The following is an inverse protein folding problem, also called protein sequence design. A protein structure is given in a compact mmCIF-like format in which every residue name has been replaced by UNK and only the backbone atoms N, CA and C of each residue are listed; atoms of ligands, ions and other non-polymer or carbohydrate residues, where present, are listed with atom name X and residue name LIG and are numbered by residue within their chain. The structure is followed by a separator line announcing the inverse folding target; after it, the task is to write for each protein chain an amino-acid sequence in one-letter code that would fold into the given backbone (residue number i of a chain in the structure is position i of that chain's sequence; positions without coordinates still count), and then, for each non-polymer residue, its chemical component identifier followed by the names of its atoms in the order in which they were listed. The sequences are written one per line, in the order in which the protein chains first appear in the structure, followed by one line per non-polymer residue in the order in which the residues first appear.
data_IF_443672154480
#
_entry.id   IF_443672154480
#
_cell.length_a   1.000
_cell.length_b   1.000
_cell.length_c   1.000
_cell.angle_alpha   90.00
_cell.angle_beta   90.00
_cell.angle_gamma   90.00
#
_symmetry.space_group_name_H-M   'P 1'
#
loop_
_entity.id
_entity.type
_entity.pdbx_description
1 polymer ?
#
# COMPACT_ATOMS: atom_id res chain seq x y z
N UNK A 1 -2.48 -58.58 -26.76
CA UNK A 1 -1.37 -58.39 -28.10
C UNK A 1 -0.94 -56.80 -27.16
N UNK A 2 0.16 -57.27 -26.01
CA UNK A 2 1.32 -57.25 -26.02
C UNK A 2 2.22 -56.38 -27.34
N UNK A 3 2.98 -55.14 -27.14
CA UNK A 3 4.18 -55.08 -26.63
C UNK A 3 4.53 -53.89 -25.84
N UNK A 4 5.43 -53.35 -24.85
CA UNK A 4 6.27 -52.41 -24.72
C UNK A 4 7.51 -53.02 -25.59
N UNK A 5 8.71 -52.52 -24.77
CA UNK A 5 9.48 -50.85 -24.71
C UNK A 5 10.66 -50.47 -25.49
N UNK A 6 11.13 -49.40 -25.77
CA UNK A 6 12.77 -49.09 -25.69
C UNK A 6 13.13 -47.87 -25.53
N UNK A 7 13.63 -47.38 -25.00
CA UNK A 7 14.85 -47.30 -24.21
C UNK A 7 15.99 -46.04 -24.09
N UNK A 8 16.21 -46.11 -22.80
CA UNK A 8 17.43 -45.05 -22.70
C UNK A 8 18.23 -44.49 -23.14
N UNK A 9 18.50 -43.45 -23.04
CA UNK A 9 19.91 -42.91 -22.82
C UNK A 9 20.07 -41.48 -22.03
N UNK A 10 21.05 -41.53 -21.19
CA UNK A 10 21.82 -40.43 -20.35
C UNK A 10 22.90 -40.21 -20.92
N UNK A 11 23.60 -39.16 -20.75
CA UNK A 11 25.30 -38.74 -20.82
C UNK A 11 25.31 -38.39 -19.46
N UNK A 12 26.68 -38.95 -19.48
CA UNK A 12 27.79 -38.41 -18.23
C UNK A 12 28.04 -37.24 -18.16
N UNK A 13 28.27 -36.52 -16.58
CA UNK A 13 29.31 -35.86 -16.50
C UNK A 13 30.41 -35.56 -16.59
N UNK A 14 30.99 -34.31 -17.16
CA UNK A 14 32.70 -34.90 -17.14
C UNK A 14 33.37 -33.35 -15.90
N UNK A 15 33.71 -34.02 -14.85
CA UNK A 15 34.63 -33.13 -13.68
C UNK A 15 35.42 -32.63 -14.50
N UNK A 16 36.19 -31.18 -14.77
CA UNK A 16 37.13 -30.86 -14.45
C UNK A 16 37.44 -30.07 -13.29
N UNK A 17 38.95 -30.70 -12.86
CA UNK A 17 39.52 -29.87 -11.91
C UNK A 17 40.58 -29.28 -12.18
N UNK A 18 41.05 -28.22 -11.88
CA UNK A 18 42.20 -27.51 -12.25
C UNK A 18 41.74 -26.37 -11.01
N UNK A 19 43.50 -26.46 -10.52
CA UNK A 19 44.11 -26.61 -9.02
C UNK A 19 44.53 -24.94 -9.09
N UNK A 20 44.53 -24.79 -7.95
CA UNK A 20 45.46 -23.83 -7.16
C UNK A 20 46.67 -22.28 -7.88
N UNK A 21 46.58 -21.39 -7.28
CA UNK A 21 47.95 -20.72 -7.14
C UNK A 21 47.88 -19.94 -5.81
N UNK A 22 48.50 -19.96 -5.21
CA UNK A 22 48.63 -18.46 -3.89
C UNK A 22 49.58 -17.53 -4.56
N UNK A 23 49.38 -16.70 -4.13
CA UNK A 23 50.65 -15.65 -4.58
C UNK A 23 50.65 -14.39 -2.82
N UNK A 24 51.50 -14.86 -1.81
CA UNK A 24 51.67 -13.47 -0.73
C UNK A 24 52.54 -12.85 -1.07
N UNK A 25 52.41 -11.74 -1.20
CA UNK A 25 53.79 -10.40 -0.86
C UNK A 25 53.33 -9.84 0.31
N UNK A 26 54.91 -9.61 0.52
CA UNK A 26 54.73 -8.78 1.87
C UNK A 26 55.18 -7.41 2.39
N UNK A 27 54.19 -7.39 3.51
CA UNK A 27 54.97 -5.54 4.37
C UNK A 27 56.26 -5.08 3.72
N UNK A 28 55.99 -3.85 3.84
CA UNK A 28 57.28 -3.07 3.78
C UNK A 28 56.39 -1.44 5.47
N UNK A 29 56.96 -1.48 6.45
CA UNK A 29 57.10 -0.43 7.08
C UNK A 29 58.05 0.00 7.74
N UNK A 30 57.62 1.52 7.24
CA UNK A 30 58.93 2.54 7.25
C UNK A 30 58.24 3.60 8.39
N UNK A 31 59.09 3.96 9.80
CA UNK A 31 58.94 4.57 10.47
C UNK A 31 60.03 5.58 10.65
N UNK A 32 59.77 6.86 10.96
CA UNK A 32 61.11 7.89 11.40
C UNK A 32 60.18 8.84 11.87
N UNK A 33 60.06 9.43 13.00
CA UNK A 33 60.70 10.50 14.08
C UNK A 33 61.16 11.41 13.39
N UNK A 34 61.12 12.56 14.75
CA UNK A 34 61.89 13.47 15.38
C UNK A 34 61.57 15.24 14.65
N UNK A 35 61.71 16.29 15.06
CA UNK A 35 61.71 16.33 16.19
C UNK A 35 61.78 18.15 16.10
N UNK A 36 61.52 18.61 16.89
CA UNK A 36 61.64 20.57 16.80
C UNK A 36 60.83 21.13 17.21
N UNK A 37 60.73 21.50 18.81
CA UNK A 37 60.35 23.03 19.60
C UNK A 37 60.62 24.29 19.19
N UNK A 38 59.79 24.94 19.19
CA UNK A 38 59.64 26.55 19.50
C UNK A 38 59.25 27.18 19.15
N UNK A 39 58.23 27.63 20.27
CA UNK A 39 57.50 29.25 21.16
C UNK A 39 57.46 30.01 20.03
N UNK A 40 55.98 30.44 20.60
CA UNK A 40 55.80 32.12 20.43
C UNK A 40 54.14 32.37 19.88
N UNK A 41 54.10 32.46 21.21
CA UNK A 41 52.78 33.38 21.71
C UNK A 41 51.84 34.38 20.61
N UNK A 42 50.12 33.98 21.43
CA UNK A 42 49.01 35.03 21.33
C UNK A 42 47.80 34.77 20.82
N UNK A 43 46.74 34.44 21.26
CA UNK A 43 45.57 34.97 21.76
C UNK A 43 45.12 34.74 19.92
N UNK A 44 44.17 34.35 19.60
CA UNK A 44 42.32 34.46 19.10
C UNK A 44 41.61 33.07 19.31
N UNK A 45 40.47 33.19 19.69
CA UNK A 45 39.25 32.26 19.31
C UNK A 45 39.39 30.69 18.71
N UNK A 46 39.00 30.52 20.33
CA UNK A 46 38.54 28.64 19.86
C UNK A 46 37.18 28.52 19.65
N UNK A 47 37.33 28.43 18.44
CA UNK A 47 35.99 27.95 17.67
C UNK A 47 35.95 26.30 17.99
N UNK A 48 35.51 25.87 19.29
CA UNK A 48 35.21 24.89 19.59
C UNK A 48 33.94 24.29 18.33
N UNK A 49 34.45 23.29 17.88
CA UNK A 49 33.68 22.20 16.77
C UNK A 49 32.73 21.63 17.72
N UNK A 50 31.40 22.62 18.29
CA UNK A 50 30.31 22.10 18.76
C UNK A 50 29.59 20.92 17.41
N UNK A 51 29.76 19.80 18.58
CA UNK A 51 28.66 19.03 17.81
C UNK A 51 27.53 19.30 17.52
N UNK A 52 27.00 19.48 15.93
CA UNK A 52 25.98 20.13 16.38
C UNK A 52 24.58 19.08 16.34
N UNK A 53 24.11 19.09 17.62
CA UNK A 53 22.94 18.71 17.78
C UNK A 53 22.03 19.69 17.02
N UNK A 54 21.74 19.01 15.55
CA UNK A 54 20.62 20.01 15.14
C UNK A 54 19.11 19.80 15.67
N UNK A 55 19.23 21.72 15.80
CA UNK A 55 17.42 21.35 16.22
C UNK A 55 16.44 20.83 15.20
N UNK A 56 15.71 19.83 15.97
CA UNK A 56 14.44 19.56 15.64
C UNK A 56 13.72 20.38 14.70
N UNK A 57 13.07 20.53 13.59
CA UNK A 57 12.54 21.33 12.29
C UNK A 57 11.36 22.05 13.42
N UNK A 58 11.33 23.08 13.45
CA UNK A 58 10.26 23.90 14.23
C UNK A 58 8.54 23.69 12.93
N UNK A 59 8.82 23.45 11.84
CA UNK A 59 7.72 23.38 10.93
C UNK A 59 7.63 21.67 11.05
N UNK A 60 8.18 21.06 10.84
CA UNK A 60 8.07 19.33 10.71
C UNK A 60 8.51 18.71 11.78
N UNK A 61 7.92 18.69 13.13
CA UNK A 61 8.79 17.85 14.46
C UNK A 61 9.36 16.86 14.13
N UNK A 62 8.59 16.00 13.06
CA UNK A 62 9.30 14.44 12.85
C UNK A 62 10.12 14.38 12.12
N UNK A 63 10.77 15.60 11.46
CA UNK A 63 12.43 15.28 10.67
C UNK A 63 13.14 16.28 11.96
N UNK A 64 13.79 15.27 12.15
CA UNK A 64 15.03 15.46 13.04
C UNK A 64 16.32 15.44 12.02
N UNK A 65 17.40 15.22 12.95
CA UNK A 65 18.58 16.63 12.87
C UNK A 65 19.32 15.53 11.84
N UNK A 66 19.30 13.80 11.99
CA UNK A 66 20.41 12.75 11.42
C UNK A 66 20.04 12.31 10.64
N UNK A 67 20.89 12.47 9.27
CA UNK A 67 20.70 11.62 7.83
C UNK A 67 20.10 10.50 7.75
N UNK A 68 19.38 10.14 6.82
CA UNK A 68 18.47 9.04 6.88
C UNK A 68 18.12 8.89 5.24
N UNK A 69 18.54 7.46 4.74
CA UNK A 69 17.47 6.93 3.55
C UNK A 69 16.23 6.38 3.68
N UNK A 70 15.14 6.88 3.07
CA UNK A 70 13.76 5.97 3.19
C UNK A 70 13.47 5.11 1.86
N UNK A 71 12.68 4.27 1.79
CA UNK A 71 12.07 3.66 1.07
C UNK A 71 10.21 3.16 0.95
N UNK A 72 9.98 3.39 -0.18
CA UNK A 72 8.50 2.90 0.29
C UNK A 72 8.71 1.66 -0.57
N UNK A 73 8.50 0.38 -0.03
CA UNK A 73 8.06 -0.44 -0.26
C UNK A 73 6.83 -1.19 -0.78
N UNK A 74 6.11 -1.53 -2.03
CA UNK A 74 5.22 -2.08 -2.25
C UNK A 74 5.12 -3.31 -2.91
N UNK A 75 3.57 -4.26 -2.81
CA UNK A 75 3.92 -5.60 -3.42
C UNK A 75 3.21 -5.46 -4.76
N UNK A 76 2.35 -4.83 -4.89
CA UNK A 76 1.85 -4.83 -6.24
C UNK A 76 1.94 -3.44 -7.13
N UNK A 77 2.35 -1.94 -6.91
CA UNK A 77 2.46 -1.12 -7.72
C UNK A 77 1.69 -0.60 -8.28
N UNK A 78 0.89 -1.43 -9.09
CA UNK A 78 0.75 -0.73 -10.31
C UNK A 78 -1.02 -0.19 -10.79
N UNK A 79 -1.58 0.02 -9.79
CA UNK A 79 -2.74 0.09 -9.82
C UNK A 79 -3.50 2.30 -9.41
N UNK A 80 -4.35 2.50 -9.77
CA UNK A 80 -4.11 4.25 -8.93
C UNK A 80 -4.33 4.02 -8.06
N UNK A 81 -4.53 3.13 -6.79
CA UNK A 81 -4.30 3.73 -5.39
C UNK A 81 -3.10 3.92 -5.46
N UNK A 82 -2.15 3.04 -5.47
CA UNK A 82 -0.55 2.74 -5.17
C UNK A 82 0.31 4.30 -6.22
N UNK A 83 -0.21 4.38 -7.34
CA UNK A 83 0.26 5.94 -7.92
C UNK A 83 0.14 7.17 -7.24
N UNK A 84 -1.08 7.06 -6.68
CA UNK A 84 -0.98 8.23 -5.45
C UNK A 84 -0.26 8.31 -4.08
N UNK A 85 -0.31 7.18 -3.45
CA UNK A 85 0.30 6.91 -2.65
C UNK A 85 1.88 7.05 -2.90
N UNK A 86 2.38 6.40 -4.16
CA UNK A 86 3.68 6.54 -4.41
C UNK A 86 4.17 8.11 -4.64
N UNK A 87 2.91 9.34 -4.93
CA UNK A 87 3.37 10.34 -5.02
C UNK A 87 3.29 11.52 -3.67
N UNK A 88 2.30 10.98 -2.82
CA UNK A 88 2.27 11.43 -1.51
C UNK A 88 3.87 10.84 -0.50
N UNK A 89 4.54 9.72 -0.56
CA UNK A 89 5.60 9.22 -0.22
C UNK A 89 6.10 10.23 -0.38
N UNK A 90 6.68 10.07 -1.25
CA UNK A 90 7.51 11.13 -1.91
C UNK A 90 7.86 12.89 -1.52
N UNK A 91 6.68 13.23 -1.53
CA UNK A 91 6.30 14.50 -1.12
C UNK A 91 6.49 14.39 0.68
N UNK A 92 6.32 13.42 1.02
CA UNK A 92 6.17 13.73 2.74
C UNK A 92 7.97 13.62 2.74
N UNK A 93 8.76 12.67 2.35
CA UNK A 93 9.68 12.51 2.04
C UNK A 93 10.88 14.15 1.74
N UNK A 94 10.13 14.84 0.77
CA UNK A 94 10.61 15.89 0.51
C UNK A 94 10.81 16.69 1.42
N UNK A 95 9.33 16.76 2.54
CA UNK A 95 9.12 17.50 3.30
C UNK A 95 10.50 18.00 4.87
N UNK A 96 11.28 16.55 4.84
CA UNK A 96 12.38 16.28 5.50
C UNK A 96 13.76 16.55 5.04
N UNK A 97 14.58 17.53 4.70
CA UNK A 97 15.78 17.92 4.39
C UNK A 97 16.55 16.70 4.83
N UNK A 98 16.66 16.06 6.26
CA UNK A 98 17.32 14.92 6.36
C UNK A 98 17.39 13.89 5.58
N UNK A 99 16.13 13.66 4.93
CA UNK A 99 16.00 12.67 4.08
C UNK A 99 16.86 12.89 2.85
N UNK A 100 17.88 12.31 2.91
CA UNK A 100 18.66 12.32 1.80
C UNK A 100 18.73 11.60 0.48
N UNK A 101 18.20 10.69 0.39
CA UNK A 101 17.81 9.75 -0.51
C UNK A 101 16.25 8.93 -0.22
N UNK A 102 15.84 8.56 -1.52
CA UNK A 102 14.33 8.22 -1.36
C UNK A 102 14.14 6.92 -2.65
N UNK A 103 13.73 5.85 -2.09
CA UNK A 103 13.52 4.99 -3.25
C UNK A 103 12.24 4.26 -3.40
N UNK A 104 11.76 3.89 -4.52
CA UNK A 104 10.24 3.08 -4.76
C UNK A 104 10.66 1.74 -5.18
N UNK A 105 10.25 0.64 -4.29
CA UNK A 105 10.46 -0.60 -4.79
C UNK A 105 8.73 -1.49 -5.26
N UNK A 106 9.02 -2.07 -6.30
CA UNK A 106 7.43 -2.28 -7.26
C UNK A 106 7.52 -4.07 -6.87
N UNK A 107 6.48 -4.39 -6.14
CA UNK A 107 7.21 -5.83 -6.18
C UNK A 107 6.02 -6.70 -7.05
N UNK A 108 5.40 -5.49 -8.02
CA UNK A 108 4.85 -5.92 -9.29
C UNK A 108 3.84 -6.98 -9.18
N UNK A 109 3.01 -7.35 -7.93
CA UNK A 109 2.04 -8.63 -7.33
C UNK A 109 2.80 -9.84 -6.99
N UNK A 110 3.72 -9.82 -7.06
CA UNK A 110 4.71 -11.21 -6.77
C UNK A 110 5.23 -11.16 -5.54
N UNK A 111 5.20 -12.13 -4.89
CA UNK A 111 5.25 -11.79 -3.12
C UNK A 111 7.30 -12.49 -2.87
N UNK A 112 7.60 -12.85 -3.89
CA UNK A 112 9.14 -13.55 -3.56
C UNK A 112 10.08 -11.98 -4.62
N UNK A 113 9.63 -11.53 -5.79
CA UNK A 113 10.25 -10.16 -5.68
C UNK A 113 9.80 -9.38 -4.76
N UNK A 114 8.55 -8.97 -4.34
CA UNK A 114 8.66 -8.15 -2.60
C UNK A 114 9.89 -8.59 -2.00
N UNK A 115 9.88 -9.72 -1.72
CA UNK A 115 10.61 -10.64 -0.35
C UNK A 115 12.12 -9.89 -0.93
N UNK A 116 12.18 -10.07 -2.24
CA UNK A 116 13.91 -9.45 -2.80
C UNK A 116 14.27 -8.23 -2.45
N UNK A 117 13.07 -7.36 -2.89
CA UNK A 117 13.21 -5.74 -2.77
C UNK A 117 13.47 -5.48 -1.60
N UNK A 118 13.13 -6.31 -0.39
CA UNK A 118 12.78 -5.43 0.80
C UNK A 118 14.39 -6.16 1.22
N UNK A 119 15.08 -7.01 1.01
CA UNK A 119 16.08 -7.51 0.98
C UNK A 119 17.31 -6.72 0.41
N UNK A 120 16.87 -6.33 -0.31
CA UNK A 120 17.67 -5.50 -1.96
C UNK A 120 17.82 -4.43 -0.78
N UNK A 121 16.94 -3.66 -0.72
CA UNK A 121 17.15 -2.10 0.17
C UNK A 121 17.67 -2.19 1.69
N UNK A 122 17.73 -3.15 2.46
CA UNK A 122 18.37 -3.80 3.33
C UNK A 122 20.07 -3.87 2.91
N UNK A 123 20.36 -4.62 2.18
CA UNK A 123 22.19 -5.06 1.48
C UNK A 123 22.35 -3.27 0.95
N UNK A 124 21.51 -2.34 0.50
CA UNK A 124 21.82 -1.01 -0.24
C UNK A 124 21.83 -0.14 2.01
N UNK A 125 21.66 -0.39 2.44
CA UNK A 125 22.10 0.49 4.14
C UNK A 125 21.08 1.48 3.61
N UNK A 126 19.23 1.31 3.55
CA UNK A 126 18.63 2.00 3.51
C UNK A 126 17.95 2.03 4.50
N UNK A 127 17.71 3.31 5.44
CA UNK A 127 17.71 3.56 6.82
C UNK A 127 16.43 3.08 7.34
N UNK A 128 15.38 3.37 6.49
CA UNK A 128 13.98 3.27 7.09
C UNK A 128 12.95 2.75 5.72
N UNK A 129 12.12 1.49 5.54
CA UNK A 129 11.32 1.25 4.79
C UNK A 129 10.04 1.05 5.55
N UNK A 130 9.16 2.17 4.45
CA UNK A 130 7.85 2.09 4.64
C UNK A 130 7.20 1.04 4.03
N UNK A 131 6.61 -0.47 4.53
CA UNK A 131 6.34 -1.21 3.50
C UNK A 131 4.49 -1.88 3.22
N UNK A 132 4.09 -1.96 2.25
CA UNK A 132 2.62 -2.44 1.99
C UNK A 132 2.79 -3.99 1.34
N UNK A 133 2.48 -4.48 2.48
CA UNK A 133 2.91 -5.98 2.79
C UNK A 133 1.22 -7.07 1.85
N UNK A 134 1.13 -6.49 0.73
CA UNK A 134 0.06 -7.22 0.27
C UNK A 134 -0.13 -8.67 0.28
N UNK A 135 1.35 -9.32 0.94
CA UNK A 135 1.14 -10.85 1.23
C UNK A 135 0.77 -11.13 2.50
N UNK A 136 0.70 -10.40 3.36
CA UNK A 136 0.19 -10.58 4.34
C UNK A 136 1.53 -10.95 5.04
N UNK A 137 0.70 -12.30 6.22
CA UNK A 137 1.61 -13.22 6.67
C UNK A 137 3.35 -13.56 6.18
N UNK A 138 2.87 -14.02 4.52
CA UNK A 138 4.33 -14.29 4.26
C UNK A 138 5.14 -13.09 3.70
N UNK A 139 5.01 -12.06 4.30
CA UNK A 139 5.97 -10.79 4.11
C UNK A 139 6.53 -11.20 5.47
N UNK A 140 6.16 -11.14 6.90
CA UNK A 140 6.27 -11.17 8.31
C UNK A 140 7.87 -11.45 8.34
N UNK A 141 8.51 -12.94 8.03
CA UNK A 141 10.10 -13.33 7.80
C UNK A 141 11.01 -12.31 7.47
N UNK A 142 10.52 -11.17 5.99
CA UNK A 142 11.52 -10.81 5.74
C UNK A 142 11.72 -9.41 6.04
N UNK A 143 10.16 -8.68 6.65
CA UNK A 143 10.50 -7.69 7.64
C UNK A 143 11.03 -7.94 9.03
N UNK A 144 10.93 -8.78 9.62
CA UNK A 144 11.56 -9.48 10.75
C UNK A 144 12.80 -8.75 10.76
N UNK A 145 13.74 -9.89 9.69
CA UNK A 145 15.15 -9.86 8.89
C UNK A 145 15.87 -8.25 8.85
N UNK A 146 14.48 -7.73 8.63
CA UNK A 146 15.16 -6.05 7.99
C UNK A 146 15.42 -5.81 9.53
N UNK A 147 14.15 -5.32 9.76
CA UNK A 147 14.24 -4.80 11.56
C UNK A 147 15.39 -5.51 12.35
N UNK A 148 15.52 -6.52 12.47
CA UNK A 148 17.08 -7.29 13.22
C UNK A 148 18.18 -6.77 13.05
N UNK A 149 18.48 -6.63 11.03
CA UNK A 149 19.63 -5.82 10.88
C UNK A 149 19.79 -4.37 11.12
N UNK A 150 18.56 -3.84 12.07
CA UNK A 150 18.70 -1.90 12.34
C UNK A 150 18.28 -1.16 11.56
N UNK A 151 17.64 -1.75 10.14
CA UNK A 151 16.75 -0.62 9.69
C UNK A 151 15.28 -0.60 10.18
N UNK A 152 14.62 0.38 10.03
CA UNK A 152 13.23 1.00 10.84
C UNK A 152 12.46 0.48 9.60
N UNK A 153 11.62 -0.44 9.96
CA UNK A 153 11.19 -1.37 9.50
C UNK A 153 9.13 -0.29 10.20
N UNK A 154 8.37 -0.32 9.18
CA UNK A 154 7.28 0.16 9.27
C UNK A 154 5.77 -0.19 8.46
N UNK A 155 5.69 -1.38 8.44
CA UNK A 155 4.51 -1.77 7.80
C UNK A 155 3.30 -1.00 8.01
N UNK A 156 2.18 -1.07 6.80
CA UNK A 156 0.79 -0.12 7.01
C UNK A 156 0.15 -0.49 6.30
N UNK A 157 -1.45 -0.13 6.48
CA UNK A 157 -2.82 -1.34 6.28
C UNK A 157 -2.84 -2.01 6.20
N UNK A 158 -1.80 -3.26 5.65
CA UNK A 158 -2.53 -4.91 5.66
C UNK A 158 -1.53 -5.24 6.89
N UNK A 159 -2.17 -6.24 7.60
CA UNK A 159 -1.05 -6.16 8.89
C UNK A 159 -0.20 -7.98 8.54
N UNK A 160 0.79 -7.61 8.40
CA UNK A 160 1.93 -8.76 8.18
C UNK A 160 2.00 -9.99 9.11
N UNK A 161 1.27 -9.91 10.58
CA UNK A 161 1.70 -11.04 11.67
C UNK A 161 2.65 -9.78 12.82
N UNK A 162 2.82 -10.54 14.00
CA UNK A 162 3.90 -10.40 14.30
C UNK A 162 3.73 -9.17 15.23
N UNK A 163 4.79 -8.85 15.85
CA UNK A 163 4.50 -7.76 17.18
C UNK A 163 5.01 -6.43 16.45
N UNK A 164 4.84 -5.01 16.62
CA UNK A 164 5.83 -4.26 17.01
C UNK A 164 6.76 -4.31 18.61
N UNK A 165 7.82 -3.80 18.02
CA UNK A 165 9.55 -4.36 18.83
C UNK A 165 10.06 -5.43 18.76
N UNK A 166 9.68 -6.17 18.21
CA UNK A 166 9.84 -7.59 17.89
C UNK A 166 9.82 -7.84 16.54
N UNK A 167 9.37 -7.38 15.64
CA UNK A 167 9.25 -7.90 14.34
C UNK A 167 9.51 -6.36 13.20
N UNK A 168 9.33 -5.47 13.69
CA UNK A 168 9.10 -3.89 13.02
C UNK A 168 9.05 -3.45 14.13
N UNK A 169 9.39 -1.93 13.96
CA UNK A 169 9.06 -0.72 14.53
C UNK A 169 7.99 -0.60 15.01
N UNK A 170 6.97 -0.44 14.50
CA UNK A 170 5.45 0.54 14.30
C UNK A 170 4.43 -0.61 13.01
N UNK A 171 3.15 -1.07 13.36
CA UNK A 171 2.26 -1.00 12.24
C UNK A 171 1.23 0.07 12.58
N UNK A 172 1.19 0.75 11.09
CA UNK A 172 0.32 1.51 10.71
C UNK A 172 -1.15 1.38 10.48
N UNK A 173 -1.93 1.32 11.58
CA UNK A 173 -3.09 0.81 10.58
C UNK A 173 -4.42 1.59 11.17
N UNK A 174 -5.34 0.88 10.22
CA UNK A 174 -6.79 1.16 10.43
C UNK A 174 -7.60 0.07 10.71
N UNK A 175 -8.63 -0.04 11.68
CA UNK A 175 -9.54 -1.34 11.62
C UNK A 175 -10.23 -1.02 10.67
N UNK A 176 -10.45 -1.70 9.70
CA UNK A 176 -11.48 -1.99 8.44
C UNK A 176 -12.64 -2.96 8.40
N UNK A 177 -12.87 -3.23 10.03
CA UNK A 177 -14.22 -3.52 10.34
C UNK A 177 -15.28 -2.76 10.67
N UNK A 178 -14.99 -1.25 10.92
CA UNK A 178 -16.05 -0.12 10.34
C UNK A 178 -16.52 0.18 9.37
N UNK A 179 -16.03 0.17 8.45
CA UNK A 179 -16.29 0.06 6.49
C UNK A 179 -17.20 -0.98 6.23
N UNK A 180 -16.61 -2.04 7.15
CA UNK A 180 -17.50 -3.41 6.37
C UNK A 180 -19.07 -2.91 7.37
N UNK A 181 -19.03 -2.86 8.52
CA UNK A 181 -20.30 -1.92 8.84
C UNK A 181 -20.97 -1.31 8.37
N UNK A 182 -20.20 -0.26 8.00
CA UNK A 182 -20.82 0.85 7.30
C UNK A 182 -21.55 0.26 5.99
N UNK A 183 -21.13 -0.07 5.19
CA UNK A 183 -21.65 -0.81 4.29
C UNK A 183 -22.35 -2.21 4.29
N UNK A 184 -22.29 -3.25 5.30
CA UNK A 184 -23.57 -3.67 6.06
C UNK A 184 -24.46 -3.05 5.64
N UNK A 185 -25.16 -1.87 6.94
CA UNK A 185 -25.92 -1.25 7.14
C UNK A 185 -26.61 -0.14 5.90
N UNK A 186 -25.77 0.46 5.00
CA UNK A 186 -26.16 1.07 3.78
C UNK A 186 -27.10 -0.06 2.61
N UNK A 187 -26.36 -1.34 2.75
CA UNK A 187 -26.44 -2.11 1.85
C UNK A 187 -28.03 -2.76 2.73
N UNK A 188 -28.14 -3.04 3.67
CA UNK A 188 -28.92 -3.86 4.16
C UNK A 188 -30.09 -2.73 4.39
N UNK A 189 -30.31 -1.58 4.65
CA UNK A 189 -31.37 -0.63 4.43
C UNK A 189 -31.86 -0.55 2.81
N UNK A 190 -30.84 -0.17 2.21
CA UNK A 190 -31.19 -0.10 0.70
C UNK A 190 -32.01 -0.94 0.04
N UNK A 191 -31.56 -2.51 0.82
CA UNK A 191 -32.12 -3.24 0.30
C UNK A 191 -33.19 -4.04 0.71
N UNK A 192 -34.15 -3.20 1.55
CA UNK A 192 -34.96 -3.48 2.99
C UNK A 192 -35.06 -5.14 3.79
N UNK A 193 -33.10 -5.06 3.73
CA UNK A 193 -33.04 -6.27 4.56
C UNK A 193 -33.00 -7.45 3.77
N UNK A 194 -33.40 -7.46 2.57
CA UNK A 194 -33.70 -8.59 1.76
C UNK A 194 -32.73 -9.04 0.52
N UNK A 195 -32.25 -9.62 -0.22
CA UNK A 195 -31.41 -9.62 -1.31
C UNK A 195 -30.07 -10.56 -1.25
N UNK A 196 -29.32 -10.69 -2.61
CA UNK A 196 -28.42 -11.27 -2.82
C UNK A 196 -26.84 -10.47 -2.70
N UNK A 197 -26.15 -10.23 -1.89
CA UNK A 197 -24.65 -9.62 -1.62
C UNK A 197 -23.69 -10.18 -2.64
N UNK A 198 -22.67 -9.45 -3.19
CA UNK A 198 -21.36 -10.44 -3.30
C UNK A 198 -20.48 -9.66 -2.55
N UNK A 199 -19.21 -10.01 -2.08
CA UNK A 199 -17.98 -9.19 -1.70
C UNK A 199 -16.91 -9.55 -2.67
N UNK A 200 -16.48 -8.33 -3.02
CA UNK A 200 -15.19 -7.96 -4.06
C UNK A 200 -13.73 -7.93 -3.15
N UNK A 201 -12.69 -9.03 -2.87
CA UNK A 201 -12.02 -8.60 -2.10
C UNK A 201 -10.37 -8.57 -2.21
N UNK A 202 -9.18 -8.22 -2.29
CA UNK A 202 -8.20 -8.32 -2.17
C UNK A 202 -7.69 -9.21 -2.80
N UNK A 203 -6.18 -9.54 -2.20
CA UNK A 203 -5.31 -10.94 -2.10
C UNK A 203 -5.94 -11.87 -1.12
N UNK A 204 -5.67 -13.32 -1.62
CA UNK A 204 -6.01 -14.21 -0.64
C UNK A 204 -5.83 -14.25 0.79
N UNK A 205 -6.26 -14.11 2.07
CA UNK A 205 -6.32 -13.66 3.59
C UNK A 205 -5.59 -12.74 3.82
N UNK A 206 -6.28 -11.68 2.81
CA UNK A 206 -5.64 -10.07 3.04
C UNK A 206 -6.63 -9.88 4.71
N UNK A 207 -5.69 -9.17 5.34
CA UNK A 207 -5.93 -8.73 6.53
C UNK A 207 -7.45 -7.57 6.53
N UNK A 208 -7.43 -6.83 5.94
CA UNK A 208 -8.63 -5.43 5.42
C UNK A 208 -9.77 -6.45 4.51
N UNK A 209 -9.42 -6.98 3.71
CA UNK A 209 -10.81 -7.83 3.07
C UNK A 209 -11.52 -8.31 4.31
N UNK A 210 -10.60 -9.44 5.22
CA UNK A 210 -10.97 -9.99 6.26
C UNK A 210 -11.74 -8.85 6.96
N UNK A 211 -10.96 -7.75 7.46
CA UNK A 211 -12.18 -7.58 8.54
C UNK A 211 -13.74 -6.61 8.45
N UNK A 212 -13.39 -5.86 6.63
CA UNK A 212 -14.41 -5.55 6.12
C UNK A 212 -15.77 -6.51 5.97
N UNK A 213 -15.04 -7.92 5.89
CA UNK A 213 -16.05 -8.89 5.50
C UNK A 213 -16.93 -9.02 6.71
N UNK A 214 -15.67 -9.43 8.21
CA UNK A 214 -16.34 -9.84 9.65
C UNK A 214 -17.12 -8.17 9.71
N UNK A 215 -17.18 -7.43 9.52
CA UNK A 215 -17.93 -5.76 9.30
C UNK A 215 -19.25 -6.10 8.95
N UNK A 216 -19.38 -6.48 7.57
CA UNK A 216 -20.53 -7.19 6.87
C UNK A 216 -21.56 -7.43 7.33
N UNK A 217 -20.52 -9.31 7.80
CA UNK A 217 -21.67 -10.55 8.60
C UNK A 217 -22.08 -10.18 10.06
N UNK A 218 -21.26 -8.85 11.00
CA UNK A 218 -21.65 -8.51 11.94
C UNK A 218 -23.36 -7.67 11.94
N UNK A 219 -23.25 -6.86 11.03
CA UNK A 219 -25.11 -6.24 10.67
C UNK A 219 -25.75 -7.64 9.79
N UNK A 220 -25.13 -8.15 9.11
CA UNK A 220 -25.95 -9.14 8.17
C UNK A 220 -26.66 -10.11 8.93
N UNK A 221 -26.27 -10.77 9.85
CA UNK A 221 -26.85 -11.59 11.03
C UNK A 221 -28.27 -10.94 11.76
N UNK A 222 -28.43 -9.45 11.43
CA UNK A 222 -29.54 -9.44 12.11
C UNK A 222 -30.53 -9.25 10.47
N UNK A 223 -29.91 -9.80 9.66
CA UNK A 223 -30.63 -9.16 8.23
C UNK A 223 -30.69 -10.33 7.90
N UNK A 224 -31.76 -11.71 8.26
CA UNK A 224 -31.60 -13.35 7.81
C UNK A 224 -32.13 -13.40 6.50
N UNK A 225 -32.56 -12.09 5.45
CA UNK A 225 -33.23 -12.52 3.83
C UNK A 225 -32.06 -11.60 2.68
N UNK A 226 -30.84 -11.39 3.80
CA UNK A 226 -29.65 -11.22 3.18
C UNK A 226 -28.65 -12.19 2.89
N UNK A 227 -28.30 -12.79 2.13
CA UNK A 227 -27.28 -13.68 1.91
C UNK A 227 -26.03 -12.89 1.21
N UNK A 228 -24.85 -12.83 1.50
CA UNK A 228 -23.33 -13.34 1.29
C UNK A 228 -23.73 -14.73 0.10
N UNK A 229 -22.93 -14.16 -1.23
CA UNK A 229 -23.35 -15.13 -2.48
C UNK A 229 -21.59 -15.25 -2.91
N UNK A 230 -21.28 -16.01 -3.63
CA UNK A 230 -20.03 -16.21 -4.44
C UNK A 230 -19.13 -16.91 -3.85
N UNK A 231 -18.00 -16.50 -3.55
CA UNK A 231 -16.62 -17.25 -2.68
C UNK A 231 -16.68 -16.52 -1.39
N UNK A 232 -15.95 -17.18 -0.28
CA UNK A 232 -16.01 -17.13 0.71
C UNK A 232 -14.80 -17.33 1.78
N UNK A 233 -14.32 -16.03 2.14
CA UNK A 233 -14.83 -14.62 2.71
C UNK A 233 -14.98 -14.22 1.57
N UNK A 234 -14.29 -13.85 0.71
CA UNK A 234 -14.74 -12.59 -0.65
C UNK A 234 -14.27 -13.30 -1.51
N UNK A 235 -15.05 -12.68 -3.07
CA UNK A 235 -14.23 -13.15 -4.39
C UNK A 235 -13.17 -12.63 -4.46
N UNK A 236 -11.83 -13.10 -4.73
CA UNK A 236 -10.29 -12.56 -4.78
C UNK A 236 -10.29 -11.88 -6.04
N UNK A 237 -10.08 -10.71 -6.08
CA UNK A 237 -9.55 -9.38 -7.00
C UNK A 237 -8.03 -9.45 -7.77
N UNK A 238 -7.52 -9.36 -6.02
CA UNK A 238 -6.34 -9.38 -6.19
C UNK A 238 -5.78 -7.74 -6.33
N UNK A 239 -7.22 -6.66 -6.44
CA UNK A 239 -6.95 -5.52 -6.32
C UNK A 239 -6.75 -4.94 -7.86
N UNK A 240 -7.08 -5.58 -8.82
CA UNK A 240 -6.47 -5.66 -9.98
C UNK A 240 -7.78 -5.81 -10.65
N UNK A 241 -8.18 -4.12 -11.95
CA UNK A 241 -9.13 -4.06 -12.44
C UNK A 241 -9.48 -5.52 -13.65
N UNK A 242 -8.51 -5.82 -14.23
CA UNK A 242 -8.63 -6.99 -15.27
C UNK A 242 -9.28 -8.15 -14.83
N UNK A 243 -8.63 -8.31 -13.56
CA UNK A 243 -9.47 -9.25 -12.56
C UNK A 243 -11.02 -9.21 -12.07
N UNK A 244 -10.82 -8.23 -11.83
CA UNK A 244 -12.52 -7.91 -11.01
C UNK A 244 -13.38 -7.58 -12.13
N UNK A 245 -12.79 -7.26 -13.28
CA UNK A 245 -14.20 -7.45 -14.56
C UNK A 245 -14.11 -9.02 -14.91
N UNK A 246 -13.48 -10.04 -14.78
CA UNK A 246 -13.53 -11.39 -14.58
C UNK A 246 -14.51 -11.69 -13.62
N UNK A 247 -14.14 -11.71 -13.09
CA UNK A 247 -14.74 -12.07 -11.62
C UNK A 247 -16.50 -11.46 -11.69
N UNK A 248 -16.34 -10.19 -11.67
CA UNK A 248 -17.63 -9.30 -12.19
C UNK A 248 -18.45 -10.46 -13.16
N UNK A 249 -18.16 -10.67 -14.33
CA UNK A 249 -18.65 -11.78 -15.36
C UNK A 249 -18.99 -12.85 -14.97
N UNK A 250 -17.95 -13.92 -14.41
CA UNK A 250 -18.14 -14.80 -13.81
C UNK A 250 -19.61 -14.77 -12.63
N UNK A 251 -19.51 -14.07 -11.77
CA UNK A 251 -20.66 -14.04 -10.78
C UNK A 251 -21.96 -13.77 -11.79
N UNK A 252 -21.83 -12.78 -12.54
CA UNK A 252 -23.39 -12.61 -13.48
C UNK A 252 -23.59 -13.39 -14.21
N UNK A 253 -22.92 -14.41 -14.57
CA UNK A 253 -23.43 -15.74 -15.56
C UNK A 253 -23.76 -16.61 -14.74
N UNK A 254 -23.23 -17.00 -13.53
CA UNK A 254 -23.46 -17.97 -12.24
C UNK A 254 -25.00 -17.64 -11.26
N UNK A 255 -25.05 -16.67 -11.20
CA UNK A 255 -26.16 -15.89 -10.31
C UNK A 255 -27.04 -14.98 -11.12
N UNK A 256 -28.33 -15.70 -10.95
CA UNK A 256 -29.35 -14.95 -11.84
C UNK A 256 -29.58 -13.25 -11.00
N UNK A 257 -29.31 -13.15 -10.03
CA UNK A 257 -29.83 -12.03 -9.30
C UNK A 257 -28.55 -11.54 -8.04
N UNK A 258 -28.26 -10.79 -8.25
CA UNK A 258 -27.36 -10.05 -7.60
C UNK A 258 -28.08 -8.68 -6.97
N UNK A 259 -27.76 -8.36 -5.98
CA UNK A 259 -29.19 -7.10 -5.46
C UNK A 259 -28.09 -5.98 -4.62
N UNK A 260 -26.90 -6.07 -4.51
CA UNK A 260 -25.96 -5.94 -3.91
C UNK A 260 -24.41 -6.33 -4.67
N UNK A 261 -23.69 -5.48 -4.76
CA UNK A 261 -22.00 -5.59 -5.00
C UNK A 261 -21.25 -4.95 -3.78
N UNK A 262 -20.36 -5.09 -2.82
CA UNK A 262 -19.62 -4.56 -2.23
C UNK A 262 -18.05 -4.63 -2.88
N UNK A 263 -17.19 -3.95 -2.26
CA UNK A 263 -15.36 -4.01 -3.03
C UNK A 263 -15.04 -3.22 -2.12
N UNK A 264 -13.51 -3.82 -1.63
CA UNK A 264 -12.83 -2.81 -1.10
C UNK A 264 -12.18 -2.32 -1.88
N UNK A 265 -12.09 -1.89 -3.14
CA UNK A 265 -11.65 -1.46 -4.30
C UNK A 265 -12.52 -0.72 -5.40
N UNK A 266 -12.88 0.66 -4.91
CA UNK A 266 -14.09 0.76 -5.72
C UNK A 266 -13.88 1.82 -7.12
N UNK A 267 -12.35 1.91 -7.97
CA UNK A 267 -11.87 2.27 -8.86
C UNK A 267 -11.70 0.80 -9.73
N UNK A 268 -11.70 -0.04 -9.08
CA UNK A 268 -11.63 -1.49 -10.25
C UNK A 268 -12.74 -1.86 -10.52
N UNK A 269 -13.67 -1.64 -9.37
CA UNK A 269 -15.06 -1.95 -8.95
C UNK A 269 -16.36 -1.34 -10.05
N UNK A 270 -15.67 -0.08 -10.52
CA UNK A 270 -16.22 0.77 -11.39
C UNK A 270 -15.65 0.12 -12.89
N UNK A 271 -14.71 0.17 -13.04
CA UNK A 271 -14.09 -0.45 -14.31
C UNK A 271 -14.70 -2.01 -14.88
N UNK A 272 -15.48 -2.13 -13.99
CA UNK A 272 -16.29 -3.63 -14.30
C UNK A 272 -17.64 -3.38 -14.73
N UNK A 273 -18.43 -2.05 -14.43
CA UNK A 273 -19.37 -1.77 -14.77
C UNK A 273 -19.93 -2.29 -16.35
N UNK A 274 -18.96 -2.15 -17.19
CA UNK A 274 -19.94 -2.30 -18.52
C UNK A 274 -19.99 -3.70 -18.64
N UNK A 275 -19.40 -5.18 -17.49
CA UNK A 275 -19.87 -6.08 -17.85
C UNK A 275 -21.80 -6.40 -17.23
N UNK A 276 -22.41 -5.41 -16.41
CA UNK A 276 -23.54 -5.62 -16.59
C UNK A 276 -24.35 -5.38 -17.53
N UNK A 277 -24.05 -4.40 -18.18
CA UNK A 277 -24.62 -4.13 -19.55
C UNK A 277 -24.57 -5.24 -20.75
N UNK A 278 -23.19 -5.63 -20.64
CA UNK A 278 -23.22 -7.05 -21.47
C UNK A 278 -23.77 -8.27 -20.87
N UNK A 279 -24.34 -8.40 -20.08
CA UNK A 279 -25.11 -9.40 -19.44
C UNK A 279 -26.53 -8.74 -19.55
N UNK A 280 -26.98 -7.96 -19.79
CA UNK A 280 -28.39 -6.97 -19.53
C UNK A 280 -29.08 -6.90 -18.51
N UNK A 281 -28.24 -6.39 -18.12
CA UNK A 281 -28.46 -6.27 -16.09
C UNK A 281 -28.14 -4.67 -15.80
N UNK A 282 -28.64 -4.08 -15.05
CA UNK A 282 -29.25 -2.97 -14.24
C UNK A 282 -27.75 -3.20 -13.16
N UNK A 283 -27.04 -1.70 -12.97
CA UNK A 283 -26.48 -1.85 -11.88
C UNK A 283 -26.95 -1.88 -10.68
N UNK A 284 -26.43 -2.79 -9.58
CA UNK A 284 -26.84 -3.20 -8.39
C UNK A 284 -26.55 -1.58 -7.20
N UNK A 285 -27.15 -2.18 -5.50
CA UNK A 285 -26.75 -1.28 -4.90
C UNK A 285 -24.89 -1.53 -4.72
N UNK A 286 -24.54 -0.71 -4.64
CA UNK A 286 -22.65 -0.64 -4.78
C UNK A 286 -22.35 0.45 -3.36
N UNK A 287 -21.67 -0.53 -2.80
CA UNK A 287 -21.22 0.07 -1.42
C UNK A 287 -19.39 -0.33 -1.63
N UNK A 288 -18.78 0.61 -1.43
CA UNK A 288 -17.18 0.83 -1.57
C UNK A 288 -16.57 1.50 -1.24
N UNK A 289 -14.46 1.54 -1.43
CA UNK A 289 -13.95 3.00 -1.28
C UNK A 289 -14.67 3.92 -2.34
N UNK A 290 -14.32 4.98 -2.20
CA UNK A 290 -14.34 6.26 -3.10
C UNK A 290 -13.42 6.28 -4.94
N UNK A 291 -13.94 6.51 -5.35
CA UNK A 291 -13.62 7.03 -6.60
C UNK A 291 -13.89 7.75 -7.48
N UNK A 292 -13.75 8.67 -8.41
CA UNK A 292 -14.26 9.72 -9.51
C UNK A 292 -14.86 9.46 -9.96
N UNK A 293 -14.57 8.06 -10.77
CA UNK A 293 -15.38 6.94 -12.01
C UNK A 293 -16.54 6.92 -11.32
N UNK A 294 -16.69 6.21 -10.27
CA UNK A 294 -18.46 5.75 -9.62
C UNK A 294 -18.87 7.00 -9.31
N UNK A 295 -18.87 7.88 -8.68
CA UNK A 295 -19.70 9.46 -8.87
C UNK A 295 -20.13 9.79 -10.26
N UNK A 296 -19.25 9.34 -10.92
CA UNK A 296 -19.58 9.99 -12.18
C UNK A 296 -20.41 9.19 -12.75
N UNK A 297 -20.40 7.75 -12.87
CA UNK A 297 -21.09 6.65 -13.28
C UNK A 297 -22.56 7.09 -12.40
N UNK A 298 -22.32 7.20 -11.45
CA UNK A 298 -24.22 7.63 -10.53
C UNK A 298 -24.53 8.43 -11.27
N UNK A 299 -24.05 9.61 -11.64
CA UNK A 299 -24.38 11.27 -12.08
C UNK A 299 -24.97 10.68 -13.76
N UNK A 300 -24.35 10.32 -14.05
CA UNK A 300 -24.84 9.48 -15.70
C UNK A 300 -26.42 8.48 -15.87
N UNK A 301 -25.95 7.21 -14.81
CA UNK A 301 -26.84 6.23 -14.68
C UNK A 301 -27.57 6.28 -13.84
N UNK A 302 -27.52 6.77 -12.76
CA UNK A 302 -28.69 6.38 -11.92
C UNK A 302 -30.68 7.08 -12.17
N UNK A 303 -30.53 7.72 -12.76
CA UNK A 303 -31.92 7.79 -13.36
C UNK A 303 -32.54 7.43 -14.13
N UNK A 304 -31.73 6.71 -15.07
CA UNK A 304 -32.49 5.74 -16.09
C UNK A 304 -32.15 4.02 -15.50
N UNK A 305 -31.58 3.81 -13.77
CA UNK A 305 -31.26 2.67 -13.00
C UNK A 305 -31.07 3.02 -11.76
N UNK A 306 -32.84 2.94 -11.50
CA UNK A 306 -33.43 3.70 -9.72
C UNK A 306 -32.54 2.61 -9.14
N UNK A 307 -32.45 1.08 -9.10
CA UNK A 307 -31.52 0.16 -8.30
C UNK A 307 -30.27 0.51 -8.09
N UNK A 308 -29.35 1.78 -9.19
CA UNK A 308 -28.18 1.75 -8.82
C UNK A 308 -28.52 3.13 -7.41
N UNK A 309 -27.56 2.14 -6.34
CA UNK A 309 -27.32 3.55 -5.21
C UNK A 309 -25.68 3.19 -4.63
N UNK A 310 -25.23 4.14 -4.48
CA UNK A 310 -23.94 4.46 -3.90
C UNK A 310 -23.52 5.06 -2.84
N UNK A 311 -22.87 3.81 -2.32
CA UNK A 311 -22.53 4.38 -0.19
C UNK A 311 -20.63 4.11 -0.83
N UNK A 312 -20.08 5.10 -0.54
CA UNK A 312 -18.38 4.91 -0.54
C UNK A 312 -17.64 5.54 1.32
N UNK A 313 -16.25 4.43 1.45
CA UNK A 313 -15.88 5.08 2.27
C UNK A 313 -14.64 5.37 2.14
N UNK A 314 -13.96 6.55 2.70
CA UNK A 314 -12.17 7.26 2.11
C UNK A 314 -11.42 5.82 1.94
N UNK A 315 -10.82 5.82 0.45
CA UNK A 315 -9.77 5.16 0.36
C UNK A 315 -8.69 5.05 0.88
N UNK A 316 -8.35 6.19 1.61
CA UNK A 316 -7.19 6.40 2.47
C UNK A 316 -5.95 6.28 2.05
N UNK A 317 -5.24 6.74 0.68
CA UNK A 317 -4.42 7.00 0.21
C UNK A 317 -3.35 7.85 0.57
N UNK A 318 -3.68 8.57 1.36
CA UNK A 318 -3.37 9.47 2.20
C UNK A 318 -2.51 8.98 3.58
N UNK A 319 -3.05 7.56 3.61
CA UNK A 319 -2.41 6.92 4.85
C UNK A 319 -0.50 6.51 4.52
N UNK A 320 -0.46 6.21 3.78
CA UNK A 320 1.30 6.42 4.25
C UNK A 320 1.94 7.31 4.35
N UNK A 321 1.20 8.75 4.75
CA UNK A 321 1.94 9.52 4.90
C UNK A 321 2.48 9.82 5.92
N UNK A 322 1.31 9.29 6.96
CA UNK A 322 1.15 9.12 8.75
C UNK A 322 2.97 7.66 8.73
N UNK A 323 2.39 6.62 7.81
CA UNK A 323 3.68 5.78 7.74
C UNK A 323 5.23 6.15 7.56
N UNK A 324 5.22 6.94 6.60
CA UNK A 324 6.41 7.68 6.01
C UNK A 324 6.63 8.76 6.96
N UNK A 325 5.90 9.78 8.00
CA UNK A 325 6.56 10.48 8.94
C UNK A 325 6.94 9.80 9.78
N UNK A 326 6.45 8.70 10.63
CA UNK A 326 6.79 7.68 11.67
C UNK A 326 8.11 7.18 11.30
N UNK A 327 8.22 6.38 10.21
CA UNK A 327 10.00 6.10 9.66
C UNK A 327 10.88 7.07 9.52
N UNK A 328 10.32 8.19 9.19
CA UNK A 328 11.42 9.24 8.93
C UNK A 328 11.51 9.68 10.53
N UNK A 329 10.74 9.89 11.72
CA UNK A 329 10.83 10.30 12.99
C UNK A 329 11.38 9.51 13.42
N UNK A 330 11.70 8.19 13.57
CA UNK A 330 12.53 7.34 14.00
C UNK A 330 13.98 6.90 13.51
N UNK A 331 14.27 7.32 11.94
CA UNK A 331 15.35 7.35 11.11
C UNK A 331 16.12 8.24 11.47
N UNK A 332 15.61 9.90 11.69
CA UNK A 332 16.10 11.07 11.78
C UNK A 332 16.28 11.64 13.31
N UNK A 333 15.60 10.67 13.77
CA UNK A 333 15.70 11.64 15.32
C UNK A 333 14.93 12.34 15.72
N UNK A 334 14.00 12.39 15.25
CA UNK A 334 12.57 13.36 14.79
C UNK A 334 11.92 12.90 16.00
N UNK A 335 10.43 13.83 16.23
CA UNK A 335 9.30 13.42 16.65
C UNK A 335 8.36 12.62 16.63
N UNK A 336 8.62 10.86 16.98
CA UNK A 336 7.31 10.76 16.38
C UNK A 336 6.31 10.43 16.94
N UNK A 337 5.29 10.14 15.61
CA UNK A 337 3.51 10.34 15.89
C UNK A 337 3.33 9.93 17.10
N UNK A 338 2.15 10.33 17.67
CA UNK A 338 1.81 9.34 19.04
C UNK A 338 0.58 8.25 18.87
N UNK A 339 0.05 8.49 17.31
CA UNK A 339 -1.02 7.50 16.90
C UNK A 339 -0.23 6.79 15.62
N UNK A 340 -0.41 5.45 15.98
CA UNK A 340 -0.62 4.63 15.07
C UNK A 340 -1.77 3.98 14.44
N UNK A 341 -2.90 4.58 14.92
CA UNK A 341 -4.44 4.18 14.46
C UNK A 341 -4.99 4.96 13.25
N UNK A 342 -5.32 4.90 12.25
CA UNK A 342 -6.23 6.06 11.61
C UNK A 342 -7.75 5.59 11.79
N UNK A 343 -8.45 6.39 11.78
CA UNK A 343 -10.03 6.30 11.72
C UNK A 343 -10.52 6.09 10.34
N UNK A 344 -11.60 5.05 9.76
CA UNK A 344 -12.33 5.27 8.78
C UNK A 344 -13.27 5.82 8.57
N UNK A 345 -13.60 6.86 7.08
CA UNK A 345 -14.34 7.96 7.35
C UNK A 345 -15.47 7.87 6.16
N UNK A 346 -16.78 7.84 6.46
CA UNK A 346 -17.82 7.92 5.60
C UNK A 346 -17.12 9.16 4.48
N UNK A 347 -17.62 8.54 3.27
CA UNK A 347 -17.32 9.63 1.92
C UNK A 347 -18.58 10.14 1.47
N UNK A 348 -18.56 9.12 0.34
CA UNK A 348 -20.71 9.23 -0.13
C UNK A 348 -21.55 8.69 0.12
N UNK A 349 -22.96 9.07 0.20
CA UNK A 349 -23.98 8.76 0.30
C UNK A 349 -25.34 8.40 -0.76
N UNK A 350 -25.71 8.35 -1.11
CA UNK A 350 -26.59 8.46 -2.56
C UNK A 350 -28.06 8.59 -1.60
N UNK A 351 -28.12 8.04 -0.96
CA UNK A 351 -29.94 8.66 -0.17
C UNK A 351 -30.20 10.08 -0.28
N UNK A 352 -31.35 10.09 -0.42
CA UNK A 352 -31.86 11.37 -0.65
C UNK A 352 -32.06 12.57 0.44
N UNK A 353 -31.78 13.43 0.26
CA UNK A 353 -31.11 14.45 2.05
C UNK A 353 -29.41 14.11 2.87
N UNK A 354 -28.79 13.10 1.89
CA UNK A 354 -27.62 12.97 2.61
C UNK A 354 -26.76 14.41 2.49
N UNK A 355 -25.91 14.24 2.97
CA UNK A 355 -25.11 15.36 3.00
C UNK A 355 -24.06 15.50 2.05
N UNK A 356 -23.54 14.17 2.01
CA UNK A 356 -22.78 13.57 1.18
C UNK A 356 -23.10 12.95 -0.18
N UNK A 357 -23.69 13.73 -0.81
CA UNK A 357 -24.20 12.84 -2.29
C UNK A 357 -22.97 12.88 -3.52
N UNK A 358 -23.01 11.64 -4.20
CA UNK A 358 -21.70 11.31 -5.22
C UNK A 358 -21.64 12.48 -5.97
N UNK A 359 -20.26 12.85 -6.09
CA UNK A 359 -19.86 13.71 -7.22
C UNK A 359 -18.94 13.57 -8.28
N UNK A 360 -19.47 13.99 -9.49
CA UNK A 360 -18.23 13.85 -10.42
C UNK A 360 -17.67 14.58 -10.41
N UNK A 361 -16.44 14.70 -10.56
CA UNK A 361 -15.48 15.52 -10.73
C UNK A 361 -14.83 15.75 -12.18
N UNK A 362 -14.86 16.05 -13.47
CA UNK A 362 -14.55 16.08 -14.53
C UNK A 362 -13.56 16.93 -14.97
N UNK A 363 -12.42 17.62 -14.11
CA UNK A 363 -11.43 17.93 -14.08
C UNK A 363 -10.52 16.79 -13.65
N UNK A 364 -10.85 15.93 -13.18
CA UNK A 364 -10.14 14.49 -12.23
C UNK A 364 -10.24 13.61 -13.50
N UNK A 365 -9.15 12.77 -14.05
CA UNK A 365 -9.45 11.32 -14.40
C UNK A 365 -10.08 10.53 -13.98
N UNK A 366 -10.99 9.82 -14.87
CA UNK A 366 -12.04 8.87 -14.11
C UNK A 366 -11.33 8.10 -12.93
N UNK A 367 -10.21 7.17 -13.09
CA UNK A 367 -9.23 7.15 -11.94
C UNK A 367 -9.22 7.10 -10.90
N UNK A 368 -9.04 8.49 -10.49
CA UNK A 368 -9.23 9.56 -9.40
C UNK A 368 -9.69 9.17 -8.36
N UNK A 369 -8.57 9.71 -7.08
CA UNK A 369 -9.48 8.69 -6.05
C UNK A 369 -9.68 10.44 -4.99
N UNK A 370 -10.95 10.65 -4.66
CA UNK A 370 -11.84 11.65 -4.23
C UNK A 370 -11.19 11.91 -2.91
N UNK A 371 -10.81 11.16 -2.04
CA UNK A 371 -10.41 11.24 -0.75
C UNK A 371 -8.68 11.35 -0.91
N UNK A 372 -8.24 11.26 -1.65
CA UNK A 372 -7.08 11.26 -1.60
C UNK A 372 -5.69 12.17 -0.80
N UNK A 373 -6.36 13.14 -0.90
CA UNK A 373 -5.59 14.76 -0.37
C UNK A 373 -4.82 15.36 -0.88
N UNK A 374 -4.97 15.09 -2.20
CA UNK A 374 -3.60 15.60 -3.75
C UNK A 374 -4.71 16.25 -4.40
N UNK A 375 -3.93 17.30 -4.48
CA UNK A 375 -4.78 18.59 -5.88
C UNK A 375 -4.82 17.72 -6.81
N UNK A 376 -6.07 18.19 -7.86
CA UNK A 376 -6.27 18.06 -9.07
C UNK A 376 -4.81 17.55 -10.01
N UNK A 377 -4.03 18.21 -9.64
CA UNK A 377 -2.82 18.65 -10.73
C UNK A 377 -1.71 17.36 -10.23
N UNK A 378 -1.63 17.21 -8.45
CA UNK A 378 -0.79 15.80 -8.27
C UNK A 378 -1.32 14.56 -8.50
N UNK A 379 -2.86 14.96 -8.45
CA UNK A 379 -3.65 13.58 -8.91
C UNK A 379 -3.27 13.12 -10.38
N UNK A 380 -3.44 14.06 -11.12
CA UNK A 380 -3.31 14.19 -12.83
C UNK A 380 -1.99 13.93 -13.34
N UNK A 381 -0.97 14.20 -12.39
CA UNK A 381 0.58 13.89 -12.82
C UNK A 381 0.82 12.28 -12.20
N UNK A 382 0.37 12.05 -10.80
CA UNK A 382 0.20 10.31 -10.07
C UNK A 382 -0.20 9.39 -11.44
N UNK A 383 -0.90 9.84 -11.58
CA UNK A 383 -1.89 8.76 -12.64
C UNK A 383 -1.03 8.70 -13.51
N UNK A 384 -0.68 10.16 -14.23
CA UNK A 384 0.30 9.53 -15.57
C UNK A 384 1.81 9.13 -15.27
N UNK A 385 1.72 8.44 -14.02
CA UNK A 385 3.08 8.00 -13.83
C UNK A 385 4.40 8.95 -13.73
N UNK A 386 3.66 10.24 -13.83
CA UNK A 386 4.62 11.57 -13.56
C UNK A 386 4.62 11.78 -11.74
N UNK A 387 5.87 11.07 -11.25
CA UNK A 387 6.30 11.07 -10.00
C UNK A 387 7.23 11.97 -9.86
N UNK A 388 6.94 12.90 -9.16
CA UNK A 388 8.43 13.80 -8.80
C UNK A 388 9.54 12.89 -8.22
N UNK A 389 10.90 13.60 -8.37
CA UNK A 389 11.72 13.33 -7.65
C UNK A 389 12.40 14.19 -6.11
N UNK A 390 13.23 13.33 -5.36
CA UNK A 390 12.97 14.09 -3.72
C UNK A 390 13.89 15.76 -4.15
N UNK A 391 14.96 15.72 -5.02
CA UNK A 391 15.07 16.66 -5.34
C UNK A 391 14.70 17.70 -5.94
N UNK A 392 13.37 17.54 -7.42
CA UNK A 392 12.41 18.43 -8.06
C UNK A 392 11.64 18.55 -6.97
N UNK A 393 11.66 18.49 -6.06
CA UNK A 393 10.45 19.05 -4.67
C UNK A 393 11.09 19.86 -3.50
N UNK A 394 12.59 20.21 -3.72
CA UNK A 394 13.43 21.03 -3.04
C UNK A 394 13.99 22.13 -3.59
#
# INVERSE_FOLDING_TARGET
MRQQPTGSTRPRSRRIIGASALAALSLVVAACSSGGSSSGGTTAGGTTAGGGGGAVNSKYPWCGPKQASIALADGFGDNTWRELTRYSAVTIAAECPSVTKYVYANGEGNTQKAISDINSLVAQGITGIVDFPDAGKAMLPVLTKAYQAGTIVVPYRVFPGGTAGQNYNAYLSTDFTPAGVLWGKDVASALNGQGNVVFLGGPPANSQSLEEYQGLQSVFKSYPGIHIIGQKPYNVTNWDPATTQQVVASLLSKYPKIDAVVSDFGTALAASFPQFTKAGRQIPVIATEDGNSLGCDYASMHASDPGFKLFTVSSQTWMVEYAMRYAIALATKGTVPSSTAVPQQNYENSVSGSPNQPVCNKSLPATAIMSSGLTPAEQQAALKGVIPSLESLR
#
